data_IF_003227280471
#
_entry.id   IF_003227280471
#
_cell.length_a   1.000
_cell.length_b   1.000
_cell.length_c   1.000
_cell.angle_alpha   90.00
_cell.angle_beta   90.00
_cell.angle_gamma   90.00
#
_symmetry.space_group_name_H-M   'P 1'
#
loop_
_entity.id
_entity.type
_entity.pdbx_description
1 polymer ?
#
# COMPACT_ATOMS: atom_id res chain seq x y z
N UNK A 1 -10.25 64.54 -15.42
CA UNK A 1 -9.45 63.95 -14.78
C UNK A 1 -9.81 61.80 -14.17
N UNK A 2 -9.65 61.36 -14.73
CA UNK A 2 -8.36 60.56 -15.02
C UNK A 2 -8.87 59.39 -13.68
N UNK A 3 -8.58 58.34 -14.14
CA UNK A 3 -8.01 57.67 -15.23
C UNK A 3 -8.55 55.68 -14.57
N UNK A 4 -8.33 55.15 -16.11
CA UNK A 4 -7.37 53.31 -15.98
C UNK A 4 -8.04 52.92 -15.12
N UNK A 5 -8.86 51.28 -15.25
CA UNK A 5 -9.01 50.10 -15.50
C UNK A 5 -7.24 49.93 -14.58
N UNK A 6 -7.38 48.45 -14.45
CA UNK A 6 -6.48 47.44 -15.06
C UNK A 6 -6.67 46.22 -13.68
N UNK A 7 -6.30 44.76 -13.93
CA UNK A 7 -5.50 43.99 -12.93
C UNK A 7 -5.92 43.19 -12.16
N UNK A 8 -6.79 41.94 -11.38
CA UNK A 8 -6.21 40.43 -11.91
C UNK A 8 -5.47 40.03 -11.37
N UNK A 9 -6.17 38.85 -10.34
CA UNK A 9 -5.10 38.07 -9.81
C UNK A 9 -6.06 37.10 -9.30
N UNK A 10 -6.02 35.99 -10.44
CA UNK A 10 -6.71 34.74 -9.63
C UNK A 10 -5.90 34.07 -9.00
N UNK A 11 -6.08 34.33 -7.57
CA UNK A 11 -4.73 32.91 -6.59
C UNK A 11 -5.90 31.94 -6.74
N UNK A 12 -4.99 31.45 -8.06
CA UNK A 12 -5.03 30.02 -8.08
C UNK A 12 -4.29 29.56 -6.67
N UNK A 13 -5.07 29.05 -5.70
CA UNK A 13 -4.60 27.95 -4.98
C UNK A 13 -4.23 26.89 -5.72
N UNK A 14 -2.63 26.99 -6.55
CA UNK A 14 -2.33 26.11 -6.71
C UNK A 14 -1.58 24.99 -5.62
N UNK A 15 -2.25 23.97 -5.48
CA UNK A 15 -2.00 23.08 -4.49
C UNK A 15 -0.54 22.51 -4.95
N UNK A 16 0.41 23.46 -4.30
CA UNK A 16 1.36 22.72 -4.33
C UNK A 16 1.76 21.54 -3.90
N UNK A 17 1.06 20.35 -3.69
CA UNK A 17 1.48 19.33 -3.37
C UNK A 17 2.85 18.87 -3.31
N UNK A 18 3.65 19.77 -2.77
CA UNK A 18 5.13 19.31 -2.22
C UNK A 18 4.93 17.72 -2.05
N UNK A 19 5.75 17.26 -2.63
CA UNK A 19 5.85 15.49 -2.69
C UNK A 19 5.37 14.97 -1.08
N UNK A 20 4.10 14.91 -1.89
CA UNK A 20 3.80 13.52 -0.86
C UNK A 20 4.82 12.34 -0.56
N UNK A 21 5.49 12.79 0.60
CA UNK A 21 6.65 11.49 1.54
C UNK A 21 6.55 10.13 0.00
N UNK A 22 7.28 9.96 -0.58
CA UNK A 22 7.06 8.56 -1.04
C UNK A 22 7.12 7.51 -0.23
N UNK A 23 5.69 7.07 -0.02
CA UNK A 23 5.65 6.06 0.78
C UNK A 23 6.00 4.94 0.30
N UNK A 24 6.89 4.13 1.26
CA UNK A 24 7.71 3.09 0.51
C UNK A 24 6.56 1.88 -0.03
N UNK A 25 6.62 1.85 -1.11
CA UNK A 25 5.39 0.68 -1.57
C UNK A 25 5.99 -0.74 -1.98
N UNK A 26 4.69 -1.39 -1.19
CA UNK A 26 5.05 -2.75 -1.06
C UNK A 26 5.22 -3.54 -3.02
N UNK A 27 5.94 -4.67 -2.78
CA UNK A 27 6.23 -4.83 -4.51
C UNK A 27 6.44 -6.51 -4.15
N UNK A 28 6.32 -7.04 -4.92
CA UNK A 28 6.50 -8.90 -4.90
C UNK A 28 7.91 -9.36 -5.45
N UNK A 29 8.15 -10.08 -4.17
CA UNK A 29 9.62 -10.52 -4.88
C UNK A 29 9.90 -11.26 -5.62
N UNK A 30 11.16 -11.04 -6.43
CA UNK A 30 11.55 -12.11 -7.98
C UNK A 30 11.45 -13.68 -7.14
N UNK A 31 10.44 -14.18 -8.31
CA UNK A 31 10.17 -15.43 -8.58
C UNK A 31 8.79 -16.14 -7.42
N UNK A 32 8.40 -15.06 -6.57
CA UNK A 32 6.98 -15.25 -5.86
C UNK A 32 5.77 -15.14 -6.42
N UNK A 33 4.65 -15.49 -6.26
CA UNK A 33 3.41 -15.66 -7.13
C UNK A 33 2.28 -15.40 -6.06
N UNK A 34 1.77 -14.28 -6.02
CA UNK A 34 -0.06 -14.20 -5.35
C UNK A 34 -0.86 -14.70 -6.38
N UNK A 35 -0.47 -14.90 -7.49
CA UNK A 35 -2.08 -14.72 -8.40
C UNK A 35 -2.52 -16.27 -7.62
N UNK A 36 -1.75 -17.62 -7.38
CA UNK A 36 -2.73 -18.96 -6.91
C UNK A 36 -3.11 -18.65 -5.63
N UNK A 37 -2.71 -17.75 -4.70
CA UNK A 37 -3.05 -17.82 -3.50
C UNK A 37 -4.36 -16.93 -3.35
N UNK A 38 -5.81 -18.05 -2.73
CA UNK A 38 -6.86 -17.60 -2.85
C UNK A 38 -7.37 -16.15 -1.86
N UNK A 39 -8.25 -15.25 -2.45
CA UNK A 39 -8.64 -13.98 -1.84
C UNK A 39 -9.05 -14.49 -0.60
N UNK A 40 -9.30 -13.75 0.44
CA UNK A 40 -9.77 -14.01 1.75
C UNK A 40 -10.52 -12.62 2.26
N UNK A 41 -11.16 -13.19 3.22
CA UNK A 41 -11.82 -11.63 4.07
C UNK A 41 -13.10 -12.33 4.92
N UNK A 42 -13.58 -11.53 5.54
CA UNK A 42 -14.69 -11.06 6.72
C UNK A 42 -15.79 -12.23 6.15
N UNK A 43 -16.39 -12.15 4.78
CA UNK A 43 -17.38 -12.30 4.63
C UNK A 43 -17.38 -14.00 3.43
N UNK A 44 -16.09 -14.10 3.56
CA UNK A 44 -15.19 -15.28 2.85
C UNK A 44 -14.53 -16.46 3.54
N UNK A 45 -14.83 -17.92 2.93
CA UNK A 45 -14.39 -19.27 3.77
C UNK A 45 -13.01 -18.64 4.40
N UNK A 46 -12.62 -19.27 5.76
CA UNK A 46 -11.33 -19.31 6.69
C UNK A 46 -10.19 -19.93 5.62
N UNK A 47 -8.81 -19.11 5.41
CA UNK A 47 -7.99 -19.62 5.43
C UNK A 47 -8.26 -21.00 5.48
N UNK A 48 -7.23 -21.68 4.35
CA UNK A 48 -6.53 -23.97 4.88
C UNK A 48 -5.54 -23.10 5.98
N UNK A 49 -5.28 -24.28 6.96
CA UNK A 49 -4.30 -24.92 7.59
C UNK A 49 -3.01 -24.16 7.65
N UNK A 50 -2.59 -23.65 8.43
CA UNK A 50 -1.25 -22.92 8.01
C UNK A 50 -1.12 -21.26 7.28
N UNK A 51 -2.35 -21.10 7.09
CA UNK A 51 -2.57 -19.93 5.94
C UNK A 51 -3.06 -19.23 7.18
N UNK A 52 -2.67 -17.28 6.72
CA UNK A 52 -4.09 -16.21 7.56
C UNK A 52 -4.28 -15.66 6.70
N UNK A 53 -5.37 -15.12 6.78
CA UNK A 53 -5.69 -14.25 5.79
C UNK A 53 -5.16 -12.48 5.98
N UNK A 54 -4.44 -12.05 4.81
CA UNK A 54 -3.10 -11.38 4.81
C UNK A 54 -3.93 -9.91 3.95
N UNK A 55 -4.18 -8.95 4.16
CA UNK A 55 -4.21 -7.49 3.45
C UNK A 55 -2.73 -6.57 3.10
N UNK A 56 -2.65 -6.33 2.04
CA UNK A 56 -1.73 -5.45 1.83
C UNK A 56 -2.01 -4.82 0.27
N UNK A 57 -1.15 -4.00 0.01
CA UNK A 57 -1.28 -2.71 -1.31
C UNK A 57 -0.19 -2.91 -1.72
N UNK A 58 -0.78 -3.50 -3.18
CA UNK A 58 0.79 -3.82 -4.07
C UNK A 58 0.09 -2.71 -5.20
N UNK A 59 0.97 -1.41 -6.07
CA UNK A 59 0.73 -0.61 -7.07
C UNK A 59 -0.58 -0.08 -6.54
N UNK A 60 -1.07 0.44 -5.48
CA UNK A 60 -2.11 1.17 -5.27
C UNK A 60 -3.55 0.56 -5.00
N UNK A 61 -3.57 -1.08 -5.53
CA UNK A 61 -4.57 -1.57 -5.11
C UNK A 61 -4.42 -2.48 -3.88
N UNK A 62 -4.90 -2.69 -3.21
CA UNK A 62 -5.98 -3.05 -1.83
C UNK A 62 -6.23 -4.82 -2.16
N UNK A 63 -5.81 -5.61 -1.54
CA UNK A 63 -5.86 -7.19 -1.64
C UNK A 63 -5.92 -8.13 -0.25
N UNK A 64 -6.04 -9.02 -0.28
CA UNK A 64 -6.49 -9.53 1.19
C UNK A 64 -6.49 -11.22 0.56
N UNK A 65 -5.21 -11.92 0.73
CA UNK A 65 -5.43 -13.08 0.35
C UNK A 65 -4.52 -14.46 1.12
N UNK A 66 -5.26 -15.30 1.08
CA UNK A 66 -4.80 -16.63 2.25
C UNK A 66 -3.15 -16.79 1.74
N UNK A 67 -2.30 -16.20 2.79
CA UNK A 67 -0.47 -16.07 2.86
C UNK A 67 -0.33 -17.44 4.16
N UNK A 68 0.89 -17.43 3.77
CA UNK A 68 1.75 -18.07 5.37
C UNK A 68 1.86 -16.45 5.52
N UNK A 69 1.85 -16.64 7.53
CA UNK A 69 2.66 -15.02 7.81
C UNK A 69 3.77 -15.26 8.34
N UNK A 70 4.18 -16.51 8.49
CA UNK A 70 5.72 -16.89 8.53
C UNK A 70 6.45 -16.13 7.21
N UNK A 71 6.38 -16.16 5.97
CA UNK A 71 6.69 -16.13 4.55
C UNK A 71 6.34 -14.72 4.54
N UNK A 72 5.70 -13.73 4.73
CA UNK A 72 4.82 -12.91 3.92
C UNK A 72 5.64 -11.61 3.58
N UNK A 73 6.87 -11.75 4.77
CA UNK A 73 8.02 -10.11 4.82
C UNK A 73 9.17 -11.22 4.41
N UNK A 74 9.34 -12.39 3.97
CA UNK A 74 10.62 -12.83 4.04
C UNK A 74 10.96 -13.37 2.67
N UNK A 75 9.76 -13.94 1.93
CA UNK A 75 9.86 -14.62 1.03
C UNK A 75 8.52 -14.16 -0.16
N UNK A 76 7.66 -13.45 0.29
CA UNK A 76 6.59 -13.33 -0.74
C UNK A 76 6.53 -11.32 -1.09
N UNK A 77 6.64 -10.91 0.15
CA UNK A 77 6.43 -9.19 -0.19
C UNK A 77 7.94 -8.48 0.64
N UNK A 78 8.31 -7.62 -0.11
CA UNK A 78 9.08 -6.42 -0.11
C UNK A 78 8.97 -5.10 0.05
N UNK A 79 9.09 -4.48 0.68
CA UNK A 79 9.41 -2.91 0.59
C UNK A 79 10.37 -1.98 -0.31
N UNK A 80 10.03 -1.28 -0.90
CA UNK A 80 11.00 -0.04 -1.82
C UNK A 80 11.82 0.68 -0.96
N UNK A 81 13.15 0.83 -1.39
CA UNK A 81 13.18 2.41 -0.80
C UNK A 81 14.24 1.86 0.89
N UNK A 82 14.45 0.70 0.96
CA UNK A 82 15.26 0.00 2.02
C UNK A 82 14.23 0.39 3.38
N UNK A 83 12.95 0.34 2.96
CA UNK A 83 11.93 0.20 4.07
C UNK A 83 11.87 -1.44 4.78
N UNK A 84 11.43 -1.37 5.73
CA UNK A 84 10.89 -2.50 6.79
C UNK A 84 9.47 -3.48 6.52
N UNK A 85 9.49 -4.65 5.75
CA UNK A 85 8.17 -4.88 5.59
C UNK A 85 7.91 -5.58 7.06
N UNK A 86 6.83 -4.97 7.68
CA UNK A 86 6.30 -5.20 9.03
C UNK A 86 4.59 -5.95 8.65
N UNK A 87 4.45 -7.05 9.29
CA UNK A 87 3.38 -7.59 9.59
C UNK A 87 2.62 -6.50 10.99
N UNK A 88 1.45 -6.68 10.75
CA UNK A 88 0.27 -6.26 11.57
C UNK A 88 -0.97 -7.01 12.57
N UNK A 89 -0.66 -7.51 13.84
CA UNK A 89 -1.59 -8.17 14.20
C UNK A 89 -3.00 -7.51 14.24
N UNK A 90 -3.95 -8.13 13.36
CA UNK A 90 -5.10 -7.59 13.19
C UNK A 90 -6.12 -8.30 12.51
N UNK A 91 -7.15 -8.54 12.48
CA UNK A 91 -7.79 -8.84 11.35
C UNK A 91 -8.42 -8.14 10.60
N UNK A 92 -8.13 -8.56 8.38
CA UNK A 92 -7.13 -9.20 8.13
C UNK A 92 -6.04 -8.91 8.87
N UNK A 93 -4.71 -9.97 8.91
CA UNK A 93 -3.20 -9.13 9.06
C UNK A 93 -3.07 -8.27 8.18
N UNK A 94 -2.30 -7.42 8.57
CA UNK A 94 -2.14 -5.88 7.42
C UNK A 94 -0.12 -6.56 7.47
N UNK A 95 -0.08 -6.34 5.85
CA UNK A 95 1.24 -5.99 5.68
C UNK A 95 1.18 -4.55 5.21
N UNK A 96 2.52 -3.97 5.62
CA UNK A 96 2.98 -2.57 5.74
C UNK A 96 4.60 -2.66 5.75
N UNK A 97 4.99 -1.39 4.94
CA UNK A 97 5.92 -0.88 4.72
C UNK A 97 6.26 0.18 5.98
N UNK A 98 7.24 -0.13 6.99
CA UNK A 98 7.60 1.03 7.95
C UNK A 98 8.82 2.21 7.24
N UNK A 99 8.63 3.26 7.28
CA UNK A 99 10.22 4.07 7.63
C UNK A 99 10.73 3.10 8.83
N UNK A 100 12.48 3.47 8.43
CA UNK A 100 13.51 2.99 9.32
C UNK A 100 13.42 4.42 10.43
#
# INVERSE_FOLDING_TARGET
MGGLLMLGLLGACRTTQEGAPREASLTVRSGASLEQAPVCGVELPACAEGKSCIAFTLEGERQARCLDATTACSELLSCSDGARCVLMESYPLQVRCSSP
#
